data_IF_815086548505
#
_entry.id   IF_815086548505
#
_cell.length_a   1.000
_cell.length_b   1.000
_cell.length_c   1.000
_cell.angle_alpha   90.00
_cell.angle_beta   90.00
_cell.angle_gamma   90.00
#
_symmetry.space_group_name_H-M   'P 1'
#
loop_
_entity.id
_entity.type
_entity.pdbx_description
1 polymer ?
#
# COMPACT_ATOMS: atom_id res chain seq x y z
N UNK A 1 -9.15 6.10 -10.38
CA UNK A 1 -10.00 6.97 -10.00
C UNK A 1 -10.11 6.46 -8.39
N UNK A 2 -9.82 7.84 -7.40
CA UNK A 2 -10.42 7.60 -5.55
C UNK A 2 -9.79 8.83 -5.03
N UNK A 3 -11.75 8.83 -3.55
CA UNK A 3 -11.47 9.60 -3.05
C UNK A 3 -9.84 9.92 -2.55
N UNK A 4 -9.63 11.27 -2.18
CA UNK A 4 -8.34 11.50 -1.17
C UNK A 4 -8.47 11.24 -0.02
N UNK A 5 -9.62 11.47 0.73
CA UNK A 5 -9.70 10.37 2.10
C UNK A 5 -10.72 9.43 2.12
N UNK A 6 -10.91 8.90 3.00
CA UNK A 6 -12.11 8.03 3.64
C UNK A 6 -12.27 6.56 2.44
N UNK A 7 -11.59 6.36 2.02
CA UNK A 7 -11.83 5.39 0.84
C UNK A 7 -10.86 3.75 1.39
N UNK A 8 -10.81 3.51 2.53
CA UNK A 8 -10.34 2.81 3.20
C UNK A 8 -11.02 1.00 3.07
N UNK A 9 -12.49 1.68 3.07
CA UNK A 9 -13.46 0.25 2.57
C UNK A 9 -13.40 -0.07 1.57
N UNK A 10 -12.82 -0.15 0.63
CA UNK A 10 -13.37 -0.08 -0.71
C UNK A 10 -13.87 0.77 -1.79
N UNK A 11 -15.10 1.37 -0.54
CA UNK A 11 -15.53 2.70 -1.52
C UNK A 11 -14.96 3.34 -1.87
N UNK A 12 -15.89 4.54 -2.48
CA UNK A 12 -14.97 5.82 -3.34
C UNK A 12 -13.85 5.62 -4.15
N UNK A 13 -13.52 4.18 -4.81
CA UNK A 13 -12.82 3.97 -5.88
C UNK A 13 -13.51 3.29 -7.09
N UNK A 14 -13.00 4.05 -8.07
CA UNK A 14 -13.46 4.13 -9.64
C UNK A 14 -12.79 3.52 -10.50
N UNK A 15 -12.36 2.21 -10.56
CA UNK A 15 -11.62 1.76 -11.88
C UNK A 15 -11.45 2.26 -13.00
N UNK A 16 -11.46 2.97 -13.92
CA UNK A 16 -10.88 3.39 -15.15
C UNK A 16 -10.46 2.82 -16.44
N UNK A 17 -10.90 2.24 -16.91
CA UNK A 17 -10.18 1.24 -18.47
C UNK A 17 -10.17 1.69 -19.58
N UNK A 18 -11.65 3.03 -19.83
CA UNK A 18 -11.40 3.49 -20.99
C UNK A 18 -12.56 4.63 -21.05
N UNK A 19 -12.39 5.51 -21.69
CA UNK A 19 -13.36 6.88 -21.92
C UNK A 19 -14.46 6.68 -21.45
N UNK A 20 -15.24 5.42 -21.81
CA UNK A 20 -16.78 4.93 -21.62
C UNK A 20 -16.86 4.80 -20.06
N UNK A 21 -15.98 4.58 -19.55
CA UNK A 21 -15.90 3.97 -18.32
C UNK A 21 -16.02 5.79 -17.32
N UNK A 22 -15.64 6.90 -18.38
CA UNK A 22 -16.06 7.84 -17.37
C UNK A 22 -16.99 8.56 -17.60
N UNK A 23 -17.92 8.58 -18.78
CA UNK A 23 -19.31 8.90 -19.11
C UNK A 23 -20.58 9.07 -18.35
N UNK A 24 -20.39 7.78 -17.84
CA UNK A 24 -20.91 6.98 -17.05
C UNK A 24 -20.83 7.37 -15.20
N UNK A 25 -20.13 7.77 -14.51
CA UNK A 25 -19.62 8.07 -13.25
C UNK A 25 -20.16 9.10 -12.92
N UNK A 26 -20.87 9.05 -11.84
CA UNK A 26 -21.63 9.89 -10.78
C UNK A 26 -20.51 10.06 -9.45
N UNK A 27 -19.59 11.43 -9.78
CA UNK A 27 -18.53 11.31 -9.11
C UNK A 27 -18.83 12.16 -7.74
N UNK A 28 -18.92 12.09 -6.45
CA UNK A 28 -18.53 13.03 -5.47
C UNK A 28 -18.29 14.40 -5.85
N UNK A 29 -18.60 15.54 -5.05
CA UNK A 29 -18.05 16.91 -4.63
C UNK A 29 -16.57 16.65 -3.52
N UNK A 30 -16.08 15.54 -3.52
CA UNK A 30 -14.67 15.86 -3.42
C UNK A 30 -13.40 15.56 -3.84
N UNK A 31 -12.33 16.11 -3.27
CA UNK A 31 -10.92 15.97 -3.63
C UNK A 31 -10.43 14.60 -4.74
N UNK A 32 -10.37 14.31 -5.44
CA UNK A 32 -9.72 12.76 -5.80
C UNK A 32 -8.39 12.90 -6.17
N UNK A 33 -7.83 11.11 -6.41
CA UNK A 33 -6.35 11.19 -6.93
C UNK A 33 -7.26 10.25 -7.78
N UNK A 34 -5.96 10.47 -9.22
CA UNK A 34 -5.92 9.67 -10.21
C UNK A 34 -5.10 9.07 -9.97
N UNK A 35 -5.17 7.58 -10.11
CA UNK A 35 -3.78 6.41 -9.87
C UNK A 35 -3.61 5.73 -10.91
N UNK A 36 -2.44 5.58 -11.63
CA UNK A 36 -2.32 4.52 -12.54
C UNK A 36 -2.55 2.86 -11.97
N UNK A 37 -3.01 2.54 -12.49
CA UNK A 37 -3.43 0.88 -12.36
C UNK A 37 -1.82 0.34 -12.32
N UNK A 38 -1.50 -0.06 -11.17
CA UNK A 38 -0.14 -1.11 -11.16
C UNK A 38 -0.73 -2.67 -11.38
N UNK A 39 0.31 -3.35 -11.98
CA UNK A 39 -0.04 -4.57 -12.12
C UNK A 39 1.05 -5.30 -10.96
N UNK A 40 0.57 -5.91 -10.45
CA UNK A 40 1.28 -6.92 -9.53
C UNK A 40 1.29 -8.18 -9.10
N UNK A 41 2.08 -8.70 -8.22
CA UNK A 41 1.70 -10.41 -8.10
C UNK A 41 1.26 -10.66 -6.58
N UNK A 42 1.23 -9.89 -5.51
CA UNK A 42 1.15 -10.47 -4.46
C UNK A 42 0.87 -8.56 -3.77
N UNK A 43 0.45 -8.50 -2.56
CA UNK A 43 0.77 -7.48 -1.62
C UNK A 43 0.94 -7.97 -0.05
N UNK A 44 1.82 -7.23 -0.22
CA UNK A 44 2.47 -7.18 1.63
C UNK A 44 2.61 -5.68 2.43
N UNK A 45 2.67 -6.16 3.60
CA UNK A 45 3.20 -4.87 4.65
C UNK A 45 4.44 -5.07 5.35
N UNK A 46 5.42 -3.51 5.16
CA UNK A 46 6.28 -3.59 6.49
C UNK A 46 5.83 -3.37 7.20
N UNK A 47 6.13 -3.30 8.28
CA UNK A 47 5.76 -2.48 9.63
C UNK A 47 7.01 -2.44 10.30
N UNK A 48 6.93 -1.34 11.03
CA UNK A 48 8.07 -0.90 11.14
C UNK A 48 7.98 -0.29 12.47
N UNK A 49 8.57 0.16 14.00
CA UNK A 49 8.84 1.03 15.25
C UNK A 49 10.17 1.59 14.43
N UNK A 50 9.73 2.96 14.81
CA UNK A 50 10.72 3.98 15.15
C UNK A 50 10.79 4.84 16.57
N UNK A 51 12.01 4.85 17.06
CA UNK A 51 11.90 5.23 18.65
C UNK A 51 12.69 6.80 18.31
N UNK A 52 12.53 7.39 19.37
CA UNK A 52 12.68 8.95 19.52
C UNK A 52 14.11 9.55 19.20
N UNK A 53 14.91 8.34 19.20
CA UNK A 53 16.63 8.46 19.14
C UNK A 53 16.51 8.33 17.43
N UNK A 54 15.87 8.07 16.81
CA UNK A 54 15.72 7.55 15.76
C UNK A 54 16.10 6.12 14.99
N UNK A 55 16.37 5.42 15.94
CA UNK A 55 16.35 3.30 15.68
C UNK A 55 15.31 3.08 15.27
N UNK A 56 15.31 2.48 14.24
CA UNK A 56 14.15 1.50 13.76
C UNK A 56 14.56 -0.06 13.66
N UNK A 57 13.25 -0.69 14.12
CA UNK A 57 13.13 -2.05 13.81
C UNK A 57 12.10 -2.50 13.28
N UNK A 58 12.33 -3.66 12.20
CA UNK A 58 11.00 -4.06 11.71
C UNK A 58 10.76 -5.51 11.98
N UNK A 59 9.39 -5.85 11.78
CA UNK A 59 8.30 -6.81 11.86
C UNK A 59 9.14 -8.02 11.11
N UNK A 60 8.63 -9.13 10.73
CA UNK A 60 8.47 -9.94 9.59
C UNK A 60 7.50 -9.03 8.80
N UNK A 61 7.58 -9.10 7.23
CA UNK A 61 6.64 -8.90 6.42
C UNK A 61 5.68 -9.90 5.82
N UNK A 62 4.15 -9.38 6.36
CA UNK A 62 3.15 -10.37 5.93
C UNK A 62 2.33 -10.53 4.39
N UNK A 63 2.28 -11.83 3.94
CA UNK A 63 1.61 -11.18 2.59
C UNK A 63 0.50 -10.59 2.76
N UNK A 64 -0.32 -10.02 1.98
CA UNK A 64 -1.59 -9.71 2.28
C UNK A 64 -2.64 -10.25 1.68
N UNK A 65 -4.04 -10.39 1.85
CA UNK A 65 -5.26 -11.07 1.22
C UNK A 65 -6.02 -9.87 1.34
N UNK A 66 -6.64 -9.41 0.45
CA UNK A 66 -8.10 -8.20 0.69
C UNK A 66 -8.79 -9.33 -0.04
N UNK A 67 -10.22 -8.65 0.51
CA UNK A 67 -11.58 -9.08 0.22
C UNK A 67 -12.51 -8.18 -0.02
N UNK A 68 -13.23 -7.91 -1.43
CA UNK A 68 -13.87 -6.69 -1.64
C UNK A 68 -13.12 -5.44 -0.75
N UNK A 69 -12.10 -4.93 -1.31
CA UNK A 69 -11.06 -3.87 -0.38
C UNK A 69 -10.57 -3.74 0.93
N UNK A 70 -11.27 -5.30 1.70
CA UNK A 70 -10.99 -5.14 2.93
C UNK A 70 -9.97 -6.26 3.09
N UNK A 71 -8.76 -5.75 4.06
CA UNK A 71 -7.98 -6.58 4.72
C UNK A 71 -8.52 -8.19 5.23
N UNK A 72 -8.46 -9.31 4.57
CA UNK A 72 -8.99 -10.45 5.21
C UNK A 72 -8.01 -11.10 5.92
N UNK A 73 -6.91 -11.21 5.49
CA UNK A 73 -5.49 -12.23 5.96
C UNK A 73 -4.10 -11.63 5.76
N UNK A 74 -3.41 -11.79 6.83
CA UNK A 74 -2.31 -11.52 7.02
C UNK A 74 -1.76 -12.61 7.45
N UNK A 75 -0.30 -13.22 6.11
CA UNK A 75 -0.04 -14.98 5.96
C UNK A 75 1.84 -14.30 6.17
N UNK A 76 2.10 -15.68 7.18
CA UNK A 76 3.89 -15.67 7.26
C UNK A 76 3.75 -17.37 7.30
N UNK A 77 5.48 -17.41 6.82
CA UNK A 77 5.88 -16.78 5.93
C UNK A 77 5.55 -15.59 4.61
N UNK A 78 5.81 -15.18 4.19
CA UNK A 78 5.19 -14.28 3.24
C UNK A 78 5.19 -14.71 1.75
N UNK A 79 6.32 -15.85 1.62
CA UNK A 79 6.23 -16.49 0.16
C UNK A 79 7.06 -15.82 -0.93
N UNK A 80 7.65 -16.16 -1.55
CA UNK A 80 8.01 -15.47 -3.29
C UNK A 80 6.75 -14.75 -4.07
N UNK A 81 6.67 -13.73 -4.55
CA UNK A 81 8.00 -12.80 -4.74
C UNK A 81 8.32 -11.76 -3.57
N UNK A 82 7.32 -11.80 -2.47
CA UNK A 82 7.83 -10.94 -1.42
C UNK A 82 8.84 -11.16 -0.79
N UNK A 83 9.37 -12.38 -0.25
CA UNK A 83 10.90 -12.64 0.50
C UNK A 83 11.75 -11.74 0.10
N UNK A 84 12.31 -11.86 -2.16
CA UNK A 84 12.96 -11.29 -2.36
C UNK A 84 13.21 -9.59 -2.23
N UNK A 85 11.76 -8.80 -2.15
CA UNK A 85 11.40 -7.99 -2.25
C UNK A 85 11.43 -6.73 -0.97
N UNK A 86 11.53 -7.60 0.17
CA UNK A 86 11.42 -6.73 1.48
C UNK A 86 12.70 -6.13 1.78
N UNK A 87 13.74 -6.50 1.52
CA UNK A 87 14.78 -5.52 2.00
C UNK A 87 14.61 -4.02 1.32
N UNK A 88 14.10 -3.86 0.06
CA UNK A 88 13.90 -2.56 -0.51
C UNK A 88 12.61 -1.70 -0.55
N UNK A 89 11.79 -2.93 -0.22
CA UNK A 89 10.71 -2.63 0.78
C UNK A 89 10.47 -1.78 2.21
N UNK A 90 11.50 -2.61 2.98
CA UNK A 90 12.38 -1.69 4.47
C UNK A 90 13.05 -0.30 3.90
N UNK A 91 13.85 -0.53 2.72
CA UNK A 91 14.27 1.28 2.97
C UNK A 91 14.03 2.18 2.08
N UNK A 92 12.43 2.09 1.09
CA UNK A 92 11.53 2.53 0.88
C UNK A 92 10.29 3.22 2.66
N UNK A 93 10.56 2.23 3.50
CA UNK A 93 9.85 2.34 4.62
C UNK A 93 10.29 3.26 5.54
N UNK A 94 11.96 3.03 5.72
CA UNK A 94 12.71 4.32 6.43
C UNK A 94 12.68 5.41 5.55
N UNK A 95 12.87 5.83 4.50
CA UNK A 95 12.76 6.63 4.07
C UNK A 95 11.51 7.51 4.32
N UNK A 96 10.09 6.76 4.09
CA UNK A 96 9.27 7.79 4.79
C UNK A 96 8.82 7.82 6.16
N UNK A 97 9.33 6.94 6.80
CA UNK A 97 9.34 7.17 8.54
C UNK A 97 10.41 8.46 8.94
N UNK A 98 11.11 8.71 7.96
CA UNK A 98 12.43 9.67 8.60
C UNK A 98 11.92 10.96 7.66
N UNK A 99 11.12 11.22 6.59
CA UNK A 99 10.57 12.20 6.06
C UNK A 99 9.41 12.91 6.74
N UNK A 100 8.89 12.18 7.59
CA UNK A 100 8.07 12.05 8.30
C UNK A 100 8.16 12.22 9.77
N UNK A 101 9.67 12.64 10.20
CA UNK A 101 9.44 12.71 11.68
C UNK A 101 9.28 11.34 12.45
N UNK A 102 8.72 10.56 12.16
CA UNK A 102 7.62 9.39 12.41
C UNK A 102 8.16 8.99 13.75
N UNK A 103 7.49 9.15 14.70
CA UNK A 103 7.71 7.95 16.33
C UNK A 103 6.70 6.76 16.60
N UNK A 104 7.15 6.04 16.84
CA UNK A 104 6.35 4.95 16.97
C UNK A 104 6.10 3.74 16.24
N UNK A 105 4.52 2.91 15.85
CA UNK A 105 4.84 1.78 14.77
C UNK A 105 4.18 2.27 13.75
N UNK A 106 4.52 2.33 12.84
CA UNK A 106 3.81 2.44 11.14
C UNK A 106 3.83 1.47 10.64
N UNK A 107 2.85 1.26 9.79
CA UNK A 107 2.66 -0.20 8.37
C UNK A 107 2.87 0.57 7.17
N UNK A 108 3.86 0.11 6.44
CA UNK A 108 3.10 0.61 5.20
C UNK A 108 2.76 -0.80 3.89
N UNK A 109 1.91 -0.24 3.43
CA UNK A 109 1.24 -1.39 2.37
C UNK A 109 2.24 -1.60 1.36
N UNK A 110 2.74 -2.33 0.14
CA UNK A 110 3.63 -2.58 -1.15
C UNK A 110 2.87 -3.88 -1.69
N UNK A 111 2.43 -2.94 -2.98
CA UNK A 111 2.58 -4.07 -4.48
C UNK A 111 4.01 -5.11 -4.79
N UNK A 112 4.16 -6.72 -4.40
CA UNK A 112 4.82 -6.72 -5.25
C UNK A 112 4.83 -6.94 -6.91
N UNK A 113 5.63 -6.44 -7.25
CA UNK A 113 5.67 -6.27 -9.08
C UNK A 113 6.83 -7.00 -9.01
N UNK A 114 7.27 -7.41 -10.64
CA UNK A 114 8.23 -7.70 -11.43
C UNK A 114 9.39 -6.84 -11.57
N UNK A 115 9.17 -5.46 -11.12
CA UNK A 115 9.94 -4.21 -10.95
C UNK A 115 10.74 -4.22 -9.58
N UNK A 116 10.29 -4.40 -8.54
CA UNK A 116 10.40 -4.39 -7.45
C UNK A 116 9.06 -4.13 -6.25
N UNK A 117 9.69 -3.37 -5.21
CA UNK A 117 8.30 -3.09 -4.56
C UNK A 117 7.60 -1.72 -4.81
N UNK A 118 6.54 -1.42 -5.07
CA UNK A 118 5.35 -0.06 -5.12
C UNK A 118 5.05 -0.14 -3.85
N UNK A 119 4.90 1.34 -3.28
CA UNK A 119 4.40 1.80 -2.38
C UNK A 119 2.69 1.96 -2.53
N UNK A 120 1.76 1.54 -1.85
CA UNK A 120 0.62 1.54 -1.92
C UNK A 120 -0.31 2.46 -1.04
#
# INVERSE_FOLDING_TARGET
LKTRRDGYDGKGQWRIGSDRDVAGLSLPETPLVYEAFVEFEAEFSVILVRAQDGAIRFWDSPRNSHENGVLATSTLPAGEPIEAQVEAARDLARQVADALDYVGVLTLEFFATRNGPVFN
#
